data_IF_440972559174
#
_entry.id   IF_440972559174
#
_cell.length_a   1.000
_cell.length_b   1.000
_cell.length_c   1.000
_cell.angle_alpha   90.00
_cell.angle_beta   90.00
_cell.angle_gamma   90.00
#
_symmetry.space_group_name_H-M   'P 1'
#
loop_
_entity.id
_entity.type
_entity.pdbx_description
1 polymer ?
#
# COMPACT_ATOMS: atom_id res chain seq x y z
N UNK A 1 26.08 -11.62 0.03
CA UNK A 1 25.11 -11.12 -0.91
C UNK A 1 24.35 -9.98 -0.60
N UNK A 2 24.86 -9.11 -0.80
CA UNK A 2 24.07 -7.45 -0.49
C UNK A 2 22.87 -6.91 -1.19
N UNK A 3 21.99 -7.77 -1.35
CA UNK A 3 20.61 -7.15 -1.76
C UNK A 3 20.09 -5.77 -1.69
N UNK A 4 20.72 -4.86 -0.76
CA UNK A 4 20.00 -3.83 -0.60
C UNK A 4 21.75 -2.86 -0.73
N UNK A 5 22.44 -3.06 -1.56
CA UNK A 5 23.04 -1.78 -2.14
C UNK A 5 22.64 -0.44 -2.83
N UNK A 6 22.67 0.66 -2.31
CA UNK A 6 21.97 2.14 -3.04
C UNK A 6 23.38 2.42 -3.74
N UNK A 7 22.17 3.11 -4.88
CA UNK A 7 23.48 4.11 -5.78
C UNK A 7 24.28 5.25 -5.37
N UNK A 8 25.38 5.26 -5.35
CA UNK A 8 26.52 6.38 -4.61
C UNK A 8 25.54 8.07 -5.01
N UNK A 9 25.25 8.73 -4.49
CA UNK A 9 24.92 10.09 -4.88
C UNK A 9 23.49 10.16 -5.13
N UNK A 10 22.78 9.51 -5.03
CA UNK A 10 21.62 9.27 -4.72
C UNK A 10 20.77 10.52 -3.60
N UNK A 11 19.40 10.96 -4.66
CA UNK A 11 18.63 12.12 -3.64
C UNK A 11 17.65 11.18 -3.37
N UNK A 12 17.18 11.67 -2.09
CA UNK A 12 15.91 10.97 -1.72
C UNK A 12 14.96 12.12 -1.92
N UNK A 13 13.70 11.27 -2.75
CA UNK A 13 12.67 12.08 -2.68
C UNK A 13 11.64 12.26 -1.80
N UNK A 14 11.11 13.34 -1.83
CA UNK A 14 10.48 13.94 -0.43
C UNK A 14 9.46 12.69 -0.17
N UNK A 15 8.67 12.30 0.99
CA UNK A 15 7.75 11.60 0.96
C UNK A 15 6.59 12.28 0.83
N UNK A 16 5.88 12.03 -0.03
CA UNK A 16 4.08 12.43 -0.50
C UNK A 16 3.21 12.09 0.31
N UNK A 17 1.93 12.30 -0.53
CA UNK A 17 0.63 11.73 0.37
C UNK A 17 0.40 10.15 0.55
N UNK A 18 1.28 9.67 -0.60
CA UNK A 18 1.12 7.89 0.30
C UNK A 18 1.68 6.95 1.67
N UNK A 19 2.66 8.29 1.94
CA UNK A 19 3.36 7.75 3.39
C UNK A 19 1.97 8.32 4.65
N UNK A 20 1.73 9.49 4.24
CA UNK A 20 0.74 10.28 5.04
C UNK A 20 -0.82 8.83 5.04
N UNK A 21 -1.35 8.98 3.66
CA UNK A 21 -2.15 7.52 4.02
C UNK A 21 -1.89 6.46 3.80
N UNK A 22 -0.88 5.71 4.09
CA UNK A 22 -0.18 4.33 4.84
C UNK A 22 -0.22 4.19 6.49
N UNK A 23 0.43 5.73 6.44
CA UNK A 23 0.29 5.95 8.50
C UNK A 23 -1.17 5.92 8.93
N UNK A 24 -2.46 6.19 7.97
CA UNK A 24 -3.65 6.56 8.74
C UNK A 24 -4.62 5.00 8.34
N UNK A 25 -4.00 4.50 7.18
CA UNK A 25 -4.98 3.74 6.94
C UNK A 25 -5.35 2.33 7.91
N UNK A 26 -4.55 1.83 8.65
CA UNK A 26 -4.32 0.71 10.11
C UNK A 26 -5.59 1.45 10.98
N UNK A 27 -5.31 2.73 11.36
CA UNK A 27 -6.70 3.55 11.95
C UNK A 27 -7.78 3.46 10.96
N UNK A 28 -8.19 3.72 9.71
CA UNK A 28 -8.73 3.27 8.89
C UNK A 28 -9.47 1.77 8.74
N UNK A 29 -8.64 0.40 8.85
CA UNK A 29 -9.14 -0.60 8.64
C UNK A 29 -9.63 -1.13 10.30
N UNK A 30 -9.13 -0.49 11.62
CA UNK A 30 -9.60 -0.69 13.04
C UNK A 30 -11.03 -0.25 12.80
N UNK A 31 -11.48 0.91 12.50
CA UNK A 31 -12.78 1.81 12.39
C UNK A 31 -13.69 1.33 11.83
N UNK A 32 -13.17 0.65 10.60
CA UNK A 32 -14.05 0.06 9.22
C UNK A 32 -14.33 -1.12 9.67
N UNK A 33 -13.52 -1.88 10.13
CA UNK A 33 -13.93 -3.87 11.37
C UNK A 33 -14.81 -3.22 12.51
N UNK A 34 -14.25 -2.55 12.86
CA UNK A 34 -15.12 -2.19 14.52
C UNK A 34 -16.52 -1.58 14.35
N UNK A 35 -17.09 -0.63 13.39
CA UNK A 35 -18.21 -0.22 13.48
C UNK A 35 -19.22 -1.60 12.78
N UNK A 36 -18.92 -2.49 12.28
CA UNK A 36 -20.13 -3.57 11.82
C UNK A 36 -19.84 -4.70 12.99
N UNK A 37 -18.86 -4.91 13.64
CA UNK A 37 -18.58 -6.05 14.52
C UNK A 37 -19.26 -5.49 15.89
N UNK A 38 -19.35 -4.05 16.20
CA UNK A 38 -19.73 -3.33 17.14
C UNK A 38 -21.98 -3.71 17.02
N UNK A 39 -22.09 -3.16 16.00
CA UNK A 39 -23.72 -3.82 15.55
C UNK A 39 -23.72 -5.46 15.48
N UNK A 40 -23.08 -6.20 14.99
CA UNK A 40 -23.27 -7.71 15.27
C UNK A 40 -23.31 -8.33 16.70
N UNK A 41 -22.45 -7.87 17.49
CA UNK A 41 -21.95 -7.70 18.52
C UNK A 41 -23.23 -7.53 19.56
N UNK A 42 -23.74 -6.20 19.14
CA UNK A 42 -24.57 -5.46 20.19
C UNK A 42 -26.08 -7.05 19.97
N UNK A 43 -26.20 -6.71 18.66
CA UNK A 43 -27.68 -8.42 18.17
C UNK A 43 -27.46 -9.27 18.85
N UNK A 44 -25.86 -9.83 18.94
CA UNK A 44 -25.91 -11.27 20.03
C UNK A 44 -26.12 -10.84 21.44
N UNK A 45 -25.75 -9.73 22.27
CA UNK A 45 -26.20 -9.42 23.31
C UNK A 45 -27.32 -9.28 23.72
N UNK A 46 -28.28 -8.57 23.02
CA UNK A 46 -29.53 -7.93 22.98
C UNK A 46 -30.47 -8.91 23.05
N UNK A 47 -30.00 -9.94 22.12
CA UNK A 47 -31.03 -10.99 21.80
C UNK A 47 -30.87 -12.31 21.92
N UNK A 48 -31.36 -13.24 22.77
CA UNK A 48 -31.51 -14.55 23.19
C UNK A 48 -31.37 -15.61 22.03
N UNK A 49 -32.53 -15.25 20.70
CA UNK A 49 -32.78 -15.50 19.66
C UNK A 49 -32.70 -14.91 18.46
N UNK A 50 -32.01 -15.40 17.63
CA UNK A 50 -31.40 -14.63 16.18
C UNK A 50 -32.78 -14.76 15.54
N UNK A 51 -33.79 -13.90 14.88
CA UNK A 51 -34.68 -13.97 14.09
C UNK A 51 -34.04 -13.72 13.03
N UNK A 52 -34.92 -14.22 11.54
CA UNK A 52 -34.21 -14.53 10.30
C UNK A 52 -33.71 -12.77 9.52
N UNK A 53 -34.30 -11.89 10.33
CA UNK A 53 -34.51 -10.30 9.96
C UNK A 53 -32.61 -9.87 10.21
N UNK A 54 -32.40 -10.31 11.76
CA UNK A 54 -31.32 -10.16 12.33
C UNK A 54 -30.43 -10.78 11.85
N UNK A 55 -30.28 -12.18 11.14
CA UNK A 55 -29.20 -13.28 10.68
C UNK A 55 -29.28 -12.25 9.38
N UNK A 56 -29.60 -12.04 8.45
CA UNK A 56 -29.41 -11.19 7.44
C UNK A 56 -28.62 -9.91 7.48
N UNK A 57 -29.06 -9.18 8.51
CA UNK A 57 -28.40 -7.52 9.02
C UNK A 57 -26.56 -8.17 9.25
N UNK A 58 -26.67 -8.97 9.94
CA UNK A 58 -25.51 -9.99 10.35
C UNK A 58 -24.38 -10.19 8.95
N UNK A 59 -24.96 -10.87 8.37
CA UNK A 59 -24.49 -11.42 6.87
C UNK A 59 -24.24 -10.00 6.38
N UNK A 60 -25.11 -9.08 6.48
CA UNK A 60 -24.47 -7.77 5.50
C UNK A 60 -23.54 -6.99 5.81
N UNK A 61 -23.45 -6.98 7.34
CA UNK A 61 -22.31 -6.53 8.30
C UNK A 61 -21.27 -7.20 8.04
N UNK A 62 -20.83 -8.53 8.03
CA UNK A 62 -19.87 -9.03 7.41
C UNK A 62 -19.40 -9.21 5.69
N UNK A 63 -20.37 -9.00 5.00
CA UNK A 63 -19.89 -8.43 3.36
C UNK A 63 -19.45 -7.23 3.95
N UNK A 64 -19.74 -6.14 4.51
CA UNK A 64 -19.36 -4.60 4.74
C UNK A 64 -17.78 -5.04 4.98
N UNK A 65 -17.38 -5.71 6.04
CA UNK A 65 -16.36 -5.95 6.37
C UNK A 65 -15.11 -6.39 5.61
N UNK A 66 -15.69 -7.11 4.70
CA UNK A 66 -14.50 -7.85 3.68
C UNK A 66 -14.36 -7.06 2.90
N UNK A 67 -15.90 -6.01 1.94
CA UNK A 67 -15.56 -5.06 1.12
C UNK A 67 -14.58 -3.70 1.72
N UNK A 68 -14.60 -3.71 3.04
CA UNK A 68 -13.44 -2.66 3.67
C UNK A 68 -12.02 -2.94 3.62
N UNK A 69 -11.72 -4.65 3.56
CA UNK A 69 -10.39 -4.96 4.21
C UNK A 69 -10.43 -4.98 2.22
N UNK A 70 -10.71 -5.10 1.04
CA UNK A 70 -10.14 -5.30 -0.07
C UNK A 70 -9.91 -3.70 -0.72
N UNK A 71 -10.78 -3.05 -0.68
CA UNK A 71 -10.90 -1.45 -0.43
C UNK A 71 -9.49 -0.98 0.21
N UNK A 72 -9.19 -1.15 1.60
CA UNK A 72 -8.01 -0.75 1.90
C UNK A 72 -6.61 -1.96 1.97
N UNK A 73 -6.81 -2.80 1.22
CA UNK A 73 -5.43 -3.62 0.56
C UNK A 73 -5.42 -3.22 -0.21
N UNK A 74 -6.19 -2.70 -1.64
CA UNK A 74 -6.06 -2.14 -2.86
C UNK A 74 -5.50 -0.85 -3.01
N UNK A 75 -5.48 -0.28 -1.84
CA UNK A 75 -5.10 1.34 -1.33
C UNK A 75 -3.43 1.17 -0.57
N UNK A 76 -3.37 0.22 0.15
CA UNK A 76 -1.79 -0.23 0.39
C UNK A 76 -0.89 -0.46 -0.24
N UNK A 77 -1.76 -1.10 -1.37
CA UNK A 77 -0.80 -1.64 -2.70
C UNK A 77 -0.21 -1.20 -3.08
N UNK A 78 -0.76 0.14 -3.87
CA UNK A 78 -0.91 1.51 -4.14
C UNK A 78 0.07 1.94 -3.43
N UNK A 79 -0.22 2.82 -2.35
CA UNK A 79 0.76 3.41 -1.73
C UNK A 79 2.38 2.36 -1.81
N UNK A 80 2.41 1.41 -1.51
CA UNK A 80 3.87 0.77 -1.66
C UNK A 80 4.26 0.69 -2.74
N UNK A 81 3.67 0.32 -3.83
CA UNK A 81 3.99 0.34 -5.27
C UNK A 81 4.83 2.01 -5.92
N UNK A 82 3.60 3.15 -5.37
CA UNK A 82 4.48 4.44 -5.06
C UNK A 82 6.08 4.66 -4.67
N UNK A 83 5.98 3.93 -3.24
CA UNK A 83 6.95 4.41 -2.34
C UNK A 83 8.12 3.31 -3.22
N UNK A 84 8.08 2.37 -4.15
CA UNK A 84 8.38 1.52 -4.33
C UNK A 84 9.19 1.92 -5.79
N UNK A 85 8.46 2.64 -6.56
CA UNK A 85 8.73 3.76 -7.71
C UNK A 85 9.45 4.71 -7.42
N UNK A 86 9.40 5.76 -6.41
CA UNK A 86 10.21 6.76 -5.64
C UNK A 86 11.64 6.27 -5.32
N UNK A 87 11.63 4.77 -4.53
CA UNK A 87 12.37 3.84 -4.59
C UNK A 87 13.73 4.45 -3.57
N UNK A 88 14.53 3.92 -2.75
CA UNK A 88 15.74 4.51 -2.10
C UNK A 88 16.83 4.32 -2.72
N UNK A 89 16.78 4.45 -3.90
CA UNK A 89 17.83 3.83 -5.56
C UNK A 89 18.93 2.73 -4.76
N UNK A 90 18.20 1.42 -5.11
CA UNK A 90 18.37 0.22 -4.67
C UNK A 90 18.87 -0.28 -6.22
N UNK A 91 20.22 -0.65 -6.65
CA UNK A 91 20.75 -1.10 -7.87
C UNK A 91 20.06 -2.83 -7.82
N UNK A 92 19.41 -2.42 -8.86
CA UNK A 92 19.05 -3.98 -8.99
C UNK A 92 19.74 -4.66 -9.91
N UNK A 93 20.74 -4.01 -11.00
CA UNK A 93 21.47 -4.57 -12.16
C UNK A 93 22.80 -3.30 -12.35
N UNK A 94 24.08 -2.97 -11.73
CA UNK A 94 25.04 -2.84 -12.19
C UNK A 94 25.24 -2.50 -13.65
N UNK A 95 24.69 -2.01 -14.32
CA UNK A 95 25.68 -2.07 -16.11
C UNK A 95 26.87 -1.02 -15.90
N UNK A 96 27.29 -1.84 -16.46
CA UNK A 96 28.76 -1.09 -16.48
C UNK A 96 28.57 -0.08 -18.02
N UNK A 97 28.57 1.29 -17.61
CA UNK A 97 28.31 2.14 -18.93
C UNK A 97 29.63 1.96 -19.60
N UNK A 98 30.24 1.60 -20.92
CA UNK A 98 31.02 1.93 -21.64
C UNK A 98 31.62 2.86 -21.19
N UNK A 99 33.12 2.89 -21.11
CA UNK A 99 33.92 4.56 -21.31
C UNK A 99 33.33 5.57 -22.08
N UNK A 100 33.07 6.42 -22.12
CA UNK A 100 32.74 7.62 -22.63
C UNK A 100 33.78 8.32 -23.75
N UNK A 101 33.48 7.53 -24.59
CA UNK A 101 34.80 7.53 -25.35
C UNK A 101 34.77 9.69 -26.14
N UNK A 102 35.52 10.14 -25.55
CA UNK A 102 35.48 12.18 -25.63
C UNK A 102 35.71 11.98 -27.05
N UNK A 103 36.54 11.77 -27.96
CA UNK A 103 36.82 11.52 -29.21
C UNK A 103 35.64 11.49 -29.97
N UNK A 104 34.26 10.68 -29.75
CA UNK A 104 33.12 10.67 -30.79
C UNK A 104 32.40 11.67 -30.75
N UNK A 105 32.47 12.86 -29.48
CA UNK A 105 31.70 13.78 -29.05
C UNK A 105 32.25 15.00 -29.67
N UNK A 106 33.08 14.86 -30.44
CA UNK A 106 33.99 16.56 -31.11
C UNK A 106 33.07 15.90 -32.18
N UNK A 107 32.72 15.32 -32.87
CA UNK A 107 31.74 15.08 -34.68
C UNK A 107 30.19 14.66 -34.38
N UNK A 108 29.82 15.00 -33.65
CA UNK A 108 28.31 15.47 -33.50
C UNK A 108 27.42 14.89 -34.65
N UNK A 109 27.95 14.95 -35.84
CA UNK A 109 27.21 15.04 -37.39
C UNK A 109 28.31 14.13 -38.40
N UNK A 110 29.01 12.98 -37.88
CA UNK A 110 29.56 12.01 -38.76
C UNK A 110 29.37 11.07 -38.28
#
# INVERSE_FOLDING_TARGET
MNYFNKLPGYTNAPSGMEWVLLKKLPIVFVVSTLIPSAEMLYLYLANNIISAEQQMTIYLCLGLIFTFWFFIGVVAVGCVVVIIMKGPAYVADPYDLPKENKNLEKYPHL
#
